data_IF_733937650106
#
_entry.id   IF_733937650106
#
_cell.length_a   1.000
_cell.length_b   1.000
_cell.length_c   1.000
_cell.angle_alpha   90.00
_cell.angle_beta   90.00
_cell.angle_gamma   90.00
#
_symmetry.space_group_name_H-M   'P 1'
#
loop_
_entity.id
_entity.type
_entity.pdbx_description
1 polymer ?
#
# COMPACT_ATOMS: atom_id res chain seq x y z
N UNK A 1 2.82 -6.72 -7.40
CA UNK A 1 2.89 -6.22 -6.23
C UNK A 1 4.87 -5.80 -6.81
N UNK A 2 5.49 -5.84 -7.81
CA UNK A 2 6.71 -5.18 -8.04
C UNK A 2 6.68 -4.32 -8.24
N UNK A 3 6.01 -3.58 -9.05
CA UNK A 3 5.13 -2.03 -10.20
C UNK A 3 4.95 -1.33 -9.05
N UNK A 4 4.03 -1.53 -8.03
CA UNK A 4 3.62 -0.78 -6.75
C UNK A 4 4.74 -0.45 -5.89
N UNK A 5 5.80 -1.02 -5.79
CA UNK A 5 7.00 -1.18 -4.98
C UNK A 5 8.07 0.01 -5.44
N UNK A 6 8.06 -0.09 -7.34
CA UNK A 6 9.19 0.38 -7.58
C UNK A 6 8.21 2.40 -7.76
N UNK A 7 6.96 2.49 -7.96
CA UNK A 7 6.03 3.73 -7.78
C UNK A 7 6.50 4.34 -6.68
N UNK A 8 6.37 3.39 -5.55
CA UNK A 8 6.64 4.27 -4.10
C UNK A 8 8.00 4.42 -3.74
N UNK A 9 8.95 3.71 -4.58
CA UNK A 9 10.24 3.89 -4.67
C UNK A 9 10.78 5.81 -4.82
N UNK A 10 9.99 5.67 -6.10
CA UNK A 10 10.30 6.70 -7.07
C UNK A 10 9.83 8.48 -5.99
N UNK A 11 8.52 8.04 -4.70
CA UNK A 11 8.37 8.92 -4.46
C UNK A 11 9.02 9.43 -3.03
N UNK A 12 9.06 10.81 -2.95
CA UNK A 12 9.27 11.72 -1.95
C UNK A 12 8.70 11.99 -0.46
N UNK A 13 9.09 12.31 0.63
CA UNK A 13 8.08 12.57 1.99
C UNK A 13 7.52 13.89 1.33
N UNK A 14 6.26 14.16 1.76
CA UNK A 14 5.72 15.32 1.58
C UNK A 14 5.06 14.95 0.20
N UNK A 15 5.33 14.06 -1.13
CA UNK A 15 4.33 14.07 -2.22
C UNK A 15 3.14 13.74 -1.93
N UNK A 16 2.30 14.41 -2.38
CA UNK A 16 0.73 14.53 -2.68
C UNK A 16 0.45 13.16 -3.86
N UNK A 17 -0.28 12.53 -3.42
CA UNK A 17 -0.07 11.18 -3.62
C UNK A 17 -2.48 10.48 -3.72
N UNK A 18 -2.36 10.24 -4.72
CA UNK A 18 -4.16 9.04 -5.14
C UNK A 18 -3.67 7.82 -4.54
N UNK A 19 -3.91 6.78 -3.61
CA UNK A 19 -3.82 5.65 -3.44
C UNK A 19 -5.58 5.28 -4.18
N UNK A 20 -5.35 4.49 -4.91
CA UNK A 20 -6.51 3.41 -5.60
C UNK A 20 -6.43 2.03 -4.96
N UNK A 21 -7.31 1.79 -4.25
CA UNK A 21 -8.21 0.80 -3.45
C UNK A 21 -9.31 -0.05 -3.46
N UNK A 22 -9.13 -1.43 -3.59
CA UNK A 22 -10.27 -1.79 -3.41
C UNK A 22 -11.31 -2.18 -2.25
N UNK A 23 -12.32 -2.19 -2.57
CA UNK A 23 -13.30 -2.33 -0.86
C UNK A 23 -13.78 -3.39 -1.25
N UNK A 24 -15.10 -3.59 -0.17
CA UNK A 24 -15.11 -4.94 0.35
C UNK A 24 -16.28 -5.75 -0.87
N UNK A 25 -16.47 -4.75 -1.40
CA UNK A 25 -17.93 -4.98 -2.68
C UNK A 25 -17.18 -5.40 -3.97
N UNK A 26 -15.80 -4.90 -4.13
CA UNK A 26 -14.74 -5.26 -5.62
C UNK A 26 -14.91 -3.81 -6.28
N UNK A 27 -15.21 -3.01 -5.85
CA UNK A 27 -15.40 -1.50 -6.17
C UNK A 27 -14.04 -1.26 -5.66
N UNK A 28 -13.89 -0.03 -7.05
CA UNK A 28 -12.64 0.97 -7.08
C UNK A 28 -12.70 1.92 -6.35
N UNK A 29 -12.14 2.48 -4.82
CA UNK A 29 -12.35 4.05 -4.06
C UNK A 29 -10.59 4.59 -4.29
N UNK A 30 -11.00 5.87 -4.45
CA UNK A 30 -9.48 6.79 -4.53
C UNK A 30 -9.62 7.35 -3.37
N UNK A 31 -8.58 7.01 -2.63
CA UNK A 31 -8.09 8.13 -0.93
C UNK A 31 -7.10 9.07 -1.53
N UNK A 32 -6.89 10.37 -1.70
CA UNK A 32 -5.81 11.39 -1.55
C UNK A 32 -5.23 11.30 -0.22
N UNK A 33 -4.01 11.59 -0.24
CA UNK A 33 -3.44 11.42 0.97
C UNK A 33 -1.65 12.36 0.73
N UNK A 34 -0.92 12.28 1.55
CA UNK A 34 0.13 12.99 1.56
C UNK A 34 1.44 11.95 2.10
N UNK A 35 2.42 11.15 1.06
CA UNK A 35 3.45 10.04 1.37
C UNK A 35 4.16 10.88 2.65
N UNK A 36 4.77 9.74 3.61
CA UNK A 36 5.34 9.87 4.53
C UNK A 36 6.42 9.23 4.79
N UNK A 37 6.83 7.88 4.28
CA UNK A 37 8.02 7.31 3.48
C UNK A 37 7.20 5.64 4.68
N UNK A 38 8.79 5.52 4.91
CA UNK A 38 8.96 4.23 6.12
C UNK A 38 8.25 2.89 5.58
N UNK A 39 8.64 2.81 3.74
CA UNK A 39 8.40 1.67 2.88
C UNK A 39 9.53 0.63 4.15
N UNK A 40 8.83 -0.73 4.33
CA UNK A 40 9.02 -1.57 5.11
C UNK A 40 8.62 -3.03 4.87
N UNK A 41 9.38 -4.08 4.97
CA UNK A 41 8.79 -5.76 4.65
C UNK A 41 7.55 -5.60 6.00
N UNK A 42 6.54 -5.86 5.94
CA UNK A 42 5.34 -6.61 6.77
C UNK A 42 5.07 -7.80 7.15
N UNK A 43 5.23 -8.84 5.66
CA UNK A 43 4.70 -10.35 6.09
C UNK A 43 4.60 -10.45 4.63
N UNK A 44 3.85 -11.53 4.48
CA UNK A 44 3.87 -12.50 3.19
C UNK A 44 2.30 -12.73 3.10
N UNK A 45 1.87 -12.49 1.66
CA UNK A 45 0.76 -12.43 0.66
C UNK A 45 1.14 -13.86 0.00
N UNK A 46 -0.25 -14.34 -0.26
CA UNK A 46 -0.72 -15.88 -0.94
C UNK A 46 -0.94 -15.12 -2.63
N UNK A 47 -0.56 -15.51 -3.55
CA UNK A 47 -0.87 -15.54 -4.93
C UNK A 47 -2.82 -16.20 -5.05
N UNK A 48 -2.86 -16.62 -4.34
CA UNK A 48 -3.91 -17.80 -4.45
C UNK A 48 -4.69 -17.79 -3.81
N UNK A 49 -4.62 -16.88 -2.52
CA UNK A 49 -6.07 -16.74 -0.76
C UNK A 49 -5.50 -15.13 -0.99
N UNK A 50 -6.71 -14.54 -0.45
CA UNK A 50 -6.72 -13.06 0.03
C UNK A 50 -5.82 -12.82 1.64
N UNK A 51 -5.24 -14.17 2.04
CA UNK A 51 -4.58 -13.94 2.98
C UNK A 51 -3.47 -13.47 3.38
N UNK A 52 -2.62 -13.39 4.05
CA UNK A 52 -1.64 -12.78 4.69
C UNK A 52 -0.81 -13.34 5.72
N UNK A 53 0.55 -13.40 6.17
CA UNK A 53 1.23 -13.93 7.07
C UNK A 53 2.72 -13.48 7.38
N UNK A 54 2.96 -13.48 8.68
CA UNK A 54 3.77 -12.68 9.11
C UNK A 54 5.32 -13.28 8.77
N UNK A 55 5.68 -14.70 8.25
CA UNK A 55 6.41 -15.19 8.16
C UNK A 55 6.05 -15.97 6.43
N UNK A 56 7.18 -16.38 5.67
CA UNK A 56 7.48 -16.86 4.54
C UNK A 56 6.57 -18.65 4.46
N UNK A 57 6.03 -18.93 4.15
CA UNK A 57 5.90 -20.38 3.72
C UNK A 57 5.38 -20.95 2.22
N UNK A 58 4.80 -22.11 1.98
CA UNK A 58 4.95 -22.32 0.38
C UNK A 58 3.03 -21.58 0.32
N UNK A 59 2.55 -21.53 1.32
CA UNK A 59 1.05 -20.75 0.53
C UNK A 59 1.42 -18.94 0.84
N UNK A 60 2.36 -18.76 1.37
CA UNK A 60 2.78 -17.39 1.18
C UNK A 60 4.19 -16.94 1.20
N UNK A 61 4.31 -16.36 -0.12
CA UNK A 61 5.64 -16.42 -0.06
C UNK A 61 6.03 -15.10 -1.20
N UNK A 62 4.85 -14.09 -1.30
CA UNK A 62 4.88 -12.92 -2.12
C UNK A 62 4.90 -12.14 -0.97
N UNK A 63 6.87 -11.45 -0.86
CA UNK A 63 6.84 -10.17 0.09
C UNK A 63 6.22 -9.16 -0.33
N UNK A 64 5.54 -8.77 1.43
CA UNK A 64 3.97 -7.54 1.06
C UNK A 64 5.24 -6.28 2.17
N UNK A 65 4.69 -5.40 1.87
CA UNK A 65 5.31 -4.04 2.32
C UNK A 65 4.52 -2.86 3.09
N UNK A 66 4.93 -2.81 3.54
CA UNK A 66 3.55 -1.05 4.34
C UNK A 66 4.76 -0.04 4.28
N UNK A 67 3.44 0.81 3.95
CA UNK A 67 4.07 3.10 4.09
C UNK A 67 3.09 3.49 5.03
N UNK A 68 3.68 4.50 5.29
CA UNK A 68 3.28 5.31 6.08
C UNK A 68 2.59 7.17 5.04
N UNK A 69 1.11 6.71 5.36
CA UNK A 69 0.32 8.48 4.17
C UNK A 69 -0.08 9.33 5.59
N UNK A 70 -0.25 10.48 5.33
CA UNK A 70 -1.68 10.99 5.91
C UNK A 70 -2.65 11.70 4.83
N UNK A 71 -3.88 10.98 5.47
CA UNK A 71 -4.89 11.25 4.42
C UNK A 71 -5.39 12.62 4.68
N UNK A 72 -5.99 13.21 3.09
CA UNK A 72 -5.62 14.39 2.93
C UNK A 72 -6.76 15.68 4.21
N UNK A 73 -7.63 14.72 4.61
CA UNK A 73 -8.59 15.30 5.88
C UNK A 73 -8.13 14.97 7.40
N UNK A 74 -7.20 14.14 7.36
CA UNK A 74 -6.44 14.02 8.57
C UNK A 74 -5.27 14.62 9.03
N UNK A 75 -5.16 14.79 10.26
CA UNK A 75 -3.96 15.36 10.88
C UNK A 75 -3.06 13.77 11.16
N UNK A 76 -3.56 12.90 11.62
CA UNK A 76 -2.90 11.56 12.22
C UNK A 76 -2.06 10.89 10.98
N UNK A 77 -0.73 10.62 11.49
CA UNK A 77 -0.53 9.35 10.39
C UNK A 77 -0.99 8.02 10.37
N UNK A 78 -1.07 7.28 8.64
CA UNK A 78 -1.76 6.08 9.17
C UNK A 78 -0.49 5.47 8.32
N UNK A 79 -0.81 3.93 8.78
CA UNK A 79 0.22 2.80 8.33
C UNK A 79 -0.71 2.15 7.37
N UNK A 80 -0.39 1.94 5.51
CA UNK A 80 -1.11 1.23 4.64
C UNK A 80 0.00 0.34 4.46
N UNK A 81 -0.93 -1.21 4.00
CA UNK A 81 -0.49 -2.09 3.54
C UNK A 81 -0.51 -2.40 1.89
N UNK A 82 0.72 -2.68 1.26
CA UNK A 82 0.52 -2.34 -0.13
C UNK A 82 -0.56 -3.93 -0.67
N UNK A 83 -0.99 -4.50 0.06
CA UNK A 83 -1.72 -5.63 0.30
C UNK A 83 -2.84 -4.97 -0.03
N UNK A 84 -3.09 -3.99 0.30
CA UNK A 84 -5.17 -3.24 -0.25
C UNK A 84 -4.66 -2.16 -1.10
N UNK A 85 -3.75 -1.72 -1.20
CA UNK A 85 -3.72 -0.54 -2.72
C UNK A 85 -2.97 -1.64 -4.19
N UNK A 86 -4.01 -1.35 -5.23
CA UNK A 86 -4.19 -1.70 -6.24
C UNK A 86 -3.30 -1.08 -7.26
N UNK A 87 -3.09 0.50 -6.88
CA UNK A 87 -2.34 1.52 -7.57
C UNK A 87 -1.82 2.91 -6.86
N UNK A 88 -0.42 3.54 -7.25
CA UNK A 88 -0.35 4.92 -6.77
C UNK A 88 -0.21 5.85 -7.47
N UNK A 89 -0.39 6.99 -7.64
CA UNK A 89 -0.24 7.90 -8.48
C UNK A 89 -0.14 9.34 -8.00
N UNK A 90 0.99 9.98 -8.12
CA UNK A 90 1.63 10.95 -7.84
C UNK A 90 0.92 12.36 -8.16
N UNK A 91 0.51 13.33 -7.58
CA UNK A 91 -0.70 14.13 -7.63
C UNK A 91 -2.15 14.01 -6.96
N UNK A 92 -3.26 15.09 -7.49
CA UNK A 92 -4.57 14.97 -6.34
C UNK A 92 -5.35 15.70 -7.59
#
# INVERSE_FOLDING_TARGET
MEKLLEKLRELEIGDRITLVMENFFGGTIETRATYKGNLKPYGYISENSGGWALYPCEAYNIQCYKFNIIPYRCIHPRMISLFDVKDVRKGW
#
